data_IF_879162725450
#
_entry.id   IF_879162725450
#
_cell.length_a   1.000
_cell.length_b   1.000
_cell.length_c   1.000
_cell.angle_alpha   90.00
_cell.angle_beta   90.00
_cell.angle_gamma   90.00
#
_symmetry.space_group_name_H-M   'P 1'
#
loop_
_entity.id
_entity.type
_entity.pdbx_description
1 polymer ?
#
# COMPACT_ATOMS: atom_id res chain seq x y z
N UNK A 1 -19.45 43.39 40.11
CA UNK A 1 -19.64 44.25 38.37
C UNK A 1 -18.86 44.89 37.49
N UNK A 2 -18.63 44.35 36.48
CA UNK A 2 -19.39 43.54 35.78
C UNK A 2 -18.65 42.23 34.84
N UNK A 3 -19.21 41.31 34.26
CA UNK A 3 -18.33 40.21 33.34
C UNK A 3 -19.08 40.84 32.30
N UNK A 4 -18.13 40.62 31.49
CA UNK A 4 -18.28 40.72 29.76
C UNK A 4 -18.25 39.17 29.50
N UNK A 5 -19.30 38.85 28.99
CA UNK A 5 -19.53 37.19 28.33
C UNK A 5 -19.38 37.39 26.72
N UNK A 6 -18.74 37.24 25.82
CA UNK A 6 -18.16 36.38 24.65
C UNK A 6 -19.20 35.55 23.88
N UNK A 7 -20.14 35.54 23.63
CA UNK A 7 -21.10 34.84 22.70
C UNK A 7 -20.30 33.70 21.81
N UNK A 8 -20.87 32.57 22.18
CA UNK A 8 -19.89 31.50 21.33
C UNK A 8 -21.56 31.29 20.10
N UNK A 9 -20.52 31.65 18.93
CA UNK A 9 -21.18 31.12 17.23
C UNK A 9 -21.41 29.80 17.70
N UNK A 10 -22.35 29.18 16.80
CA UNK A 10 -22.43 27.66 16.24
C UNK A 10 -22.63 27.81 14.89
N UNK A 11 -22.04 26.68 14.68
CA UNK A 11 -21.55 26.49 12.87
C UNK A 11 -22.45 25.80 12.44
N UNK A 12 -22.71 26.33 11.34
CA UNK A 12 -23.78 25.38 10.38
C UNK A 12 -23.52 24.33 9.96
N UNK A 13 -24.84 23.41 10.38
CA UNK A 13 -24.97 21.76 9.38
C UNK A 13 -25.76 21.60 8.48
N UNK A 14 -25.77 22.44 7.01
CA UNK A 14 -25.99 21.82 6.19
C UNK A 14 -24.75 21.81 5.28
N UNK A 15 -24.47 21.12 4.45
CA UNK A 15 -23.65 21.02 3.10
C UNK A 15 -23.32 19.65 2.55
N UNK A 16 -23.92 18.53 3.25
CA UNK A 16 -23.43 17.14 3.12
C UNK A 16 -24.63 16.68 1.90
N UNK A 17 -25.69 17.43 1.49
CA UNK A 17 -26.47 16.46 0.65
C UNK A 17 -27.06 16.99 -0.64
N UNK A 18 -25.73 17.25 -1.94
CA UNK A 18 -26.20 18.24 -2.85
C UNK A 18 -25.45 17.23 -3.62
N UNK A 19 -24.10 16.38 -2.98
CA UNK A 19 -23.08 15.97 -4.41
C UNK A 19 -24.02 14.64 -4.52
N UNK A 20 -24.42 13.86 -3.77
CA UNK A 20 -24.38 12.16 -4.05
C UNK A 20 -25.54 11.90 -4.99
N UNK A 21 -26.80 13.28 -5.61
CA UNK A 21 -27.95 13.17 -6.84
C UNK A 21 -27.00 13.70 -8.03
N UNK A 22 -26.09 14.05 -8.47
CA UNK A 22 -25.23 14.29 -9.66
C UNK A 22 -24.32 13.20 -10.12
N UNK A 23 -24.21 12.36 -9.62
CA UNK A 23 -23.41 11.35 -9.89
C UNK A 23 -24.29 10.51 -11.04
N UNK A 24 -25.83 10.48 -10.33
CA UNK A 24 -26.45 9.18 -10.76
C UNK A 24 -27.20 9.76 -12.20
N UNK A 25 -26.83 10.96 -12.84
CA UNK A 25 -27.68 11.28 -13.75
C UNK A 25 -26.77 11.33 -15.12
N UNK A 26 -25.39 11.10 -14.86
CA UNK A 26 -24.49 11.00 -16.31
C UNK A 26 -24.87 9.63 -16.96
N UNK A 27 -25.32 8.48 -15.86
CA UNK A 27 -24.85 7.11 -16.61
C UNK A 27 -26.14 6.95 -17.60
N UNK A 28 -26.78 7.40 -17.75
CA UNK A 28 -28.41 6.93 -18.41
C UNK A 28 -28.02 7.76 -19.66
N UNK A 29 -27.26 8.06 -20.34
CA UNK A 29 -26.72 8.89 -21.66
C UNK A 29 -25.90 7.99 -22.96
N UNK A 30 -25.15 7.56 -22.16
CA UNK A 30 -24.03 6.60 -22.99
C UNK A 30 -24.68 5.19 -23.91
N UNK A 31 -25.71 4.85 -23.65
CA UNK A 31 -26.00 3.52 -24.84
C UNK A 31 -26.93 3.93 -26.09
N UNK A 32 -26.07 4.80 -26.82
CA UNK A 32 -26.92 4.67 -28.46
C UNK A 32 -25.44 4.74 -29.17
N UNK A 33 -25.12 3.73 -30.00
CA UNK A 33 -24.81 3.82 -31.22
C UNK A 33 -23.31 3.39 -31.27
N UNK A 34 -23.18 2.04 -31.63
CA UNK A 34 -22.02 1.94 -32.88
C UNK A 34 -21.91 0.58 -33.17
N UNK A 35 -22.63 0.04 -34.66
CA UNK A 35 -21.74 -0.91 -35.51
C UNK A 35 -21.14 -0.59 -36.37
N UNK A 36 -19.80 -1.04 -37.38
CA UNK A 36 -20.58 -1.92 -37.77
C UNK A 36 -19.04 -3.38 -38.31
N UNK A 37 -19.50 -4.69 -38.56
CA UNK A 37 -19.10 -5.57 -39.19
C UNK A 37 -17.50 -5.55 -39.11
N UNK A 38 -17.17 -7.07 -39.75
CA UNK A 38 -15.77 -7.53 -40.28
C UNK A 38 -15.34 -8.98 -39.49
N UNK A 39 -14.63 -9.61 -40.34
CA UNK A 39 -15.45 -11.18 -40.68
C UNK A 39 -15.24 -12.12 -40.27
N UNK A 40 -15.86 -13.58 -40.99
CA UNK A 40 -15.27 -14.78 -40.45
C UNK A 40 -14.19 -15.81 -40.40
N UNK A 41 -13.32 -16.18 -40.05
CA UNK A 41 -12.00 -16.64 -40.21
C UNK A 41 -11.26 -17.85 -40.26
N UNK A 42 -11.79 -19.14 -40.66
CA UNK A 42 -12.17 -20.27 -40.50
C UNK A 42 -10.16 -21.19 -39.83
N UNK A 43 -10.16 -21.53 -38.93
CA UNK A 43 -8.83 -22.09 -38.18
C UNK A 43 -8.96 -23.39 -38.36
N UNK A 44 -8.30 -24.44 -38.99
CA UNK A 44 -8.38 -25.81 -39.50
C UNK A 44 -8.35 -26.52 -37.97
N UNK A 45 -8.34 -27.53 -37.48
CA UNK A 45 -7.50 -28.61 -37.04
C UNK A 45 -6.41 -29.56 -37.53
N UNK A 46 -5.54 -29.31 -36.71
CA UNK A 46 -4.73 -30.30 -37.08
C UNK A 46 -4.42 -31.03 -35.29
N UNK A 47 -4.48 -32.39 -35.68
CA UNK A 47 -3.95 -33.33 -34.92
C UNK A 47 -2.60 -33.66 -35.11
N UNK A 48 -1.68 -33.81 -34.18
CA UNK A 48 -0.90 -35.26 -33.90
C UNK A 48 -0.75 -35.53 -32.19
N UNK A 49 -1.48 -36.49 -31.69
CA UNK A 49 -0.87 -37.30 -30.25
C UNK A 49 -0.03 -38.31 -30.97
N UNK A 50 1.25 -38.33 -30.42
CA UNK A 50 2.35 -39.13 -30.39
C UNK A 50 2.61 -39.65 -29.33
N UNK A 51 2.81 -40.82 -28.24
CA UNK A 51 3.19 -41.52 -27.19
C UNK A 51 4.24 -41.26 -27.24
N UNK A 52 5.41 -40.97 -25.86
CA UNK A 52 6.28 -41.76 -25.44
C UNK A 52 5.83 -41.92 -24.24
N UNK A 53 5.99 -43.14 -23.69
CA UNK A 53 5.90 -43.57 -22.22
C UNK A 53 7.37 -44.14 -21.73
N UNK A 54 8.24 -42.97 -20.61
CA UNK A 54 9.37 -43.67 -20.17
C UNK A 54 8.77 -43.97 -19.27
N UNK A 55 9.31 -45.73 -18.96
CA UNK A 55 9.46 -46.47 -17.29
C UNK A 55 10.65 -45.44 -16.52
N UNK A 56 10.11 -45.49 -15.40
CA UNK A 56 10.79 -45.49 -14.55
C UNK A 56 10.37 -46.53 -12.90
N UNK A 57 11.14 -47.76 -13.06
CA UNK A 57 11.12 -48.38 -11.90
C UNK A 57 12.26 -47.57 -10.67
N UNK A 58 11.49 -47.08 -9.89
CA UNK A 58 11.60 -47.09 -8.38
C UNK A 58 12.85 -48.43 -7.96
N UNK A 59 13.46 -48.56 -7.82
CA UNK A 59 14.11 -49.71 -6.75
C UNK A 59 13.89 -49.00 -5.44
N UNK A 60 13.15 -49.52 -4.12
CA UNK A 60 13.51 -49.33 -2.95
C UNK A 60 14.72 -49.93 -2.47
N UNK A 61 15.55 -48.86 -1.53
CA UNK A 61 16.27 -49.27 -0.61
C UNK A 61 15.82 -48.35 0.17
N UNK A 62 15.60 -49.31 1.82
CA UNK A 62 14.78 -48.77 2.77
C UNK A 62 16.50 -49.30 4.05
N UNK A 63 16.81 -48.15 4.60
CA UNK A 63 17.73 -48.29 5.51
C UNK A 63 16.97 -49.01 7.01
N UNK A 64 17.41 -49.98 7.17
CA UNK A 64 17.05 -51.16 8.51
C UNK A 64 17.60 -50.14 9.27
N UNK A 65 16.84 -48.96 10.05
CA UNK A 65 17.09 -48.64 11.60
C UNK A 65 16.10 -49.14 12.39
N UNK A 66 16.97 -49.73 14.01
CA UNK A 66 16.28 -50.09 15.14
C UNK A 66 15.86 -49.25 15.65
N UNK A 67 14.54 -49.12 16.19
CA UNK A 67 13.43 -48.67 16.63
C UNK A 67 14.29 -47.72 18.10
N UNK A 68 14.12 -46.39 17.69
CA UNK A 68 14.69 -45.23 18.82
C UNK A 68 13.22 -45.86 20.30
N UNK A 69 13.14 -46.22 21.43
CA UNK A 69 12.26 -45.71 22.22
C UNK A 69 12.12 -44.42 22.39
N UNK A 70 10.53 -44.10 22.25
CA UNK A 70 9.85 -43.14 22.34
C UNK A 70 9.93 -42.82 23.62
N UNK A 71 10.31 -41.29 23.90
CA UNK A 71 10.25 -40.43 25.15
C UNK A 71 8.99 -40.51 25.87
N UNK A 72 8.57 -41.07 26.96
CA UNK A 72 7.26 -41.42 27.56
C UNK A 72 6.57 -39.64 27.65
N UNK A 73 6.20 -39.09 27.03
CA UNK A 73 5.46 -37.65 27.18
C UNK A 73 4.37 -38.21 28.61
N UNK A 74 4.80 -37.92 29.64
CA UNK A 74 3.87 -37.96 31.01
C UNK A 74 2.34 -36.96 30.06
N UNK A 75 1.08 -37.18 29.94
CA UNK A 75 0.11 -36.41 29.47
C UNK A 75 -0.40 -35.26 30.93
N UNK A 76 0.57 -34.07 30.77
CA UNK A 76 -0.15 -33.01 31.12
C UNK A 76 -1.40 -32.35 30.40
N UNK A 77 -2.66 -32.10 31.37
CA UNK A 77 -3.30 -31.87 31.16
C UNK A 77 -3.40 -30.88 30.26
N UNK A 78 -3.79 -31.24 28.66
CA UNK A 78 -4.13 -30.05 27.72
C UNK A 78 -5.40 -28.91 28.07
N UNK A 79 -5.62 -27.73 28.43
CA UNK A 79 -6.36 -26.95 28.61
C UNK A 79 -6.69 -27.18 26.74
N UNK A 80 -8.21 -27.70 26.14
CA UNK A 80 -8.80 -27.33 24.93
C UNK A 80 -8.18 -26.31 24.95
N UNK A 81 -7.52 -25.15 24.44
CA UNK A 81 -7.40 -24.11 24.28
C UNK A 81 -7.41 -24.22 22.33
N UNK A 82 -8.95 -24.17 21.72
CA UNK A 82 -9.21 -24.14 20.38
C UNK A 82 -8.31 -22.97 19.73
N UNK A 83 -7.59 -23.54 18.64
CA UNK A 83 -6.49 -22.40 18.12
C UNK A 83 -7.24 -21.45 17.71
N UNK A 84 -6.90 -20.70 18.42
CA UNK A 84 -7.51 -19.01 17.80
C UNK A 84 -7.17 -18.62 16.69
N UNK A 85 -7.59 -18.78 15.52
CA UNK A 85 -7.02 -18.49 14.43
C UNK A 85 -7.04 -16.91 14.33
N UNK A 86 -5.33 -16.41 14.63
CA UNK A 86 -5.36 -15.37 14.81
C UNK A 86 -5.32 -14.23 13.84
N UNK A 87 -6.14 -13.28 14.26
CA UNK A 87 -6.54 -12.08 13.13
C UNK A 87 -5.58 -11.91 12.78
N UNK A 88 -5.56 -12.14 11.11
CA UNK A 88 -4.45 -11.68 10.49
C UNK A 88 -4.03 -10.79 10.25
N UNK A 89 -2.60 -10.45 10.80
CA UNK A 89 -2.27 -8.96 10.95
C UNK A 89 -2.10 -8.47 9.98
N UNK A 90 -2.86 -6.78 9.83
CA UNK A 90 -3.07 -6.19 8.00
C UNK A 90 -2.07 -5.47 7.35
N UNK A 91 -1.00 -5.05 9.16
CA UNK A 91 0.48 -4.54 8.68
C UNK A 91 0.89 -5.47 8.20
N UNK A 92 1.29 -6.92 8.29
CA UNK A 92 2.09 -8.05 8.19
C UNK A 92 1.94 -8.61 6.64
N UNK A 93 0.19 -8.26 6.40
CA UNK A 93 -0.06 -8.70 5.09
C UNK A 93 0.36 -7.35 3.79
N UNK A 94 0.52 -6.19 4.92
CA UNK A 94 0.79 -4.94 3.86
C UNK A 94 2.33 -5.22 3.43
N UNK A 95 2.85 -5.56 4.13
CA UNK A 95 4.22 -5.96 4.08
C UNK A 95 4.91 -6.82 3.36
N UNK A 96 3.85 -8.47 3.27
CA UNK A 96 4.04 -9.55 2.49
C UNK A 96 3.97 -8.90 1.08
N UNK A 97 2.73 -8.45 0.88
CA UNK A 97 2.01 -8.24 -0.27
C UNK A 97 3.07 -7.17 -1.42
N UNK A 98 3.69 -6.32 -0.71
CA UNK A 98 4.60 -5.26 -1.17
C UNK A 98 6.19 -5.05 -1.11
N UNK A 99 6.88 -6.56 0.27
CA UNK A 99 7.75 -7.21 -0.14
C UNK A 99 8.33 -7.55 -1.89
N UNK A 100 9.64 -6.32 -1.73
CA UNK A 100 10.21 -6.83 -3.48
C UNK A 100 11.08 -8.39 -3.23
N UNK A 101 9.97 -9.13 -4.11
CA UNK A 101 10.73 -10.35 -4.32
C UNK A 101 11.52 -10.37 -5.65
N UNK A 102 13.25 -10.11 -5.84
CA UNK A 102 13.67 -10.00 -6.83
C UNK A 102 12.91 -10.88 -7.90
N UNK A 103 12.69 -10.50 -8.93
CA UNK A 103 11.70 -10.95 -10.13
C UNK A 103 12.28 -12.14 -10.94
N UNK A 104 13.55 -12.16 -10.87
CA UNK A 104 14.62 -13.20 -12.04
C UNK A 104 14.46 -14.34 -11.76
N UNK A 105 13.39 -15.20 -10.77
CA UNK A 105 13.58 -16.59 -11.10
C UNK A 105 12.64 -16.98 -11.15
N UNK A 106 12.02 -17.57 -12.20
CA UNK A 106 10.56 -17.93 -12.47
C UNK A 106 10.55 -19.15 -11.60
N UNK A 107 8.82 -19.34 -11.28
CA UNK A 107 7.54 -20.09 -10.10
C UNK A 107 8.09 -20.01 -8.89
N UNK A 108 9.09 -19.40 -8.27
CA UNK A 108 9.62 -19.43 -6.34
C UNK A 108 8.86 -17.83 -6.12
N UNK A 109 8.25 -17.16 -6.21
CA UNK A 109 8.18 -15.38 -5.33
C UNK A 109 6.98 -15.83 -4.98
N UNK A 110 5.72 -16.49 -5.57
CA UNK A 110 4.35 -17.01 -4.71
C UNK A 110 4.41 -17.64 -3.69
N UNK A 111 5.51 -18.47 -3.62
CA UNK A 111 5.03 -19.97 -2.86
C UNK A 111 6.13 -18.90 -1.42
N UNK A 112 7.35 -18.13 -1.44
CA UNK A 112 7.51 -17.35 -0.15
C UNK A 112 6.61 -16.88 0.10
N UNK A 113 5.53 -16.15 -0.44
CA UNK A 113 4.78 -15.33 0.26
C UNK A 113 3.63 -16.25 0.96
N UNK A 114 3.64 -17.40 0.61
CA UNK A 114 2.07 -17.38 0.66
C UNK A 114 2.48 -18.56 2.07
N UNK A 115 3.97 -19.29 2.14
CA UNK A 115 4.61 -19.67 2.95
C UNK A 115 4.53 -18.48 4.74
N UNK A 116 5.47 -17.26 4.24
CA UNK A 116 5.89 -16.62 5.27
C UNK A 116 3.99 -16.10 5.79
N UNK A 117 3.15 -16.09 5.07
CA UNK A 117 1.67 -15.72 5.15
C UNK A 117 0.94 -16.89 6.46
N UNK A 118 1.35 -17.95 5.62
CA UNK A 118 1.26 -19.19 6.60
C UNK A 118 1.77 -19.24 7.93
N UNK A 119 2.55 -19.17 8.40
CA UNK A 119 4.09 -18.99 9.24
C UNK A 119 3.19 -17.64 10.15
N UNK A 120 3.17 -16.53 9.38
CA UNK A 120 2.61 -15.41 10.52
C UNK A 120 0.97 -15.91 10.91
N UNK A 121 0.38 -16.09 10.03
CA UNK A 121 -1.23 -16.97 10.64
C UNK A 121 -1.45 -18.36 11.50
N UNK A 122 -0.29 -18.79 11.49
CA UNK A 122 -0.29 -19.97 12.47
C UNK A 122 -0.38 -19.51 14.16
N UNK A 123 -0.11 -18.64 14.49
CA UNK A 123 -0.55 -17.83 15.51
C UNK A 123 0.56 -18.13 16.63
N UNK A 124 1.94 -18.48 15.74
CA UNK A 124 3.18 -18.85 16.43
C UNK A 124 3.55 -17.73 17.26
N UNK A 125 3.34 -17.54 18.67
CA UNK A 125 4.34 -16.28 19.27
C UNK A 125 5.77 -15.67 18.88
N UNK A 126 5.47 -14.59 19.01
CA UNK A 126 7.12 -14.20 18.31
C UNK A 126 7.25 -14.04 16.97
N UNK A 127 6.48 -14.81 16.33
CA UNK A 127 6.73 -14.64 14.71
C UNK A 127 6.81 -13.42 14.03
N UNK A 128 5.88 -12.88 13.95
CA UNK A 128 4.90 -11.53 13.55
C UNK A 128 6.05 -10.66 13.79
N UNK A 129 6.21 -10.39 15.35
CA UNK A 129 7.26 -9.40 15.49
C UNK A 129 8.48 -9.76 15.01
N UNK A 130 9.23 -11.16 15.07
CA UNK A 130 10.88 -10.79 14.33
C UNK A 130 10.48 -11.31 13.80
N UNK A 131 9.55 -11.39 12.15
CA UNK A 131 9.33 -10.72 11.17
C UNK A 131 9.55 -9.23 10.40
N UNK A 132 8.63 -8.53 11.17
CA UNK A 132 8.37 -7.04 11.37
C UNK A 132 10.33 -6.55 11.62
N UNK A 133 10.94 -7.09 12.82
CA UNK A 133 12.11 -6.59 13.15
C UNK A 133 12.63 -6.88 12.30
N UNK A 134 13.28 -8.38 11.58
CA UNK A 134 14.26 -8.45 10.39
C UNK A 134 13.79 -7.39 9.27
N UNK A 135 12.32 -7.10 8.89
CA UNK A 135 11.86 -6.82 7.63
C UNK A 135 12.41 -5.04 8.04
N UNK A 136 12.16 -4.40 9.12
CA UNK A 136 12.57 -2.91 9.69
C UNK A 136 14.51 -3.15 9.21
N UNK A 137 15.07 -4.11 9.70
CA UNK A 137 16.62 -3.77 9.50
C UNK A 137 16.69 -3.63 8.27
N UNK A 138 15.91 -4.66 7.29
CA UNK A 138 16.46 -4.84 5.72
C UNK A 138 16.19 -3.54 5.32
N UNK A 139 14.51 -2.98 5.33
CA UNK A 139 14.25 -1.58 4.83
C UNK A 139 15.40 -0.40 5.09
N UNK A 140 15.86 -0.23 6.32
CA UNK A 140 16.96 0.84 6.64
C UNK A 140 17.83 0.74 6.13
N UNK A 141 18.71 -0.20 5.37
CA UNK A 141 19.52 -0.54 4.60
C UNK A 141 19.45 -0.01 3.08
N UNK A 142 18.20 -0.31 2.46
CA UNK A 142 17.66 0.04 1.38
C UNK A 142 17.49 1.61 1.68
N UNK A 143 17.20 2.16 2.86
CA UNK A 143 17.01 3.61 2.45
C UNK A 143 17.90 4.59 2.33
N UNK A 144 19.02 4.01 2.96
CA UNK A 144 20.67 4.75 2.54
C UNK A 144 20.98 4.72 1.23
N UNK A 145 20.57 3.70 0.53
CA UNK A 145 20.79 3.44 -0.54
C UNK A 145 20.17 4.91 -2.25
N UNK A 146 19.07 4.58 -1.38
CA UNK A 146 17.90 5.05 -2.55
C UNK A 146 18.10 7.22 -2.25
N UNK A 147 18.76 7.44 -0.84
CA UNK A 147 19.16 8.83 -1.28
C UNK A 147 20.29 9.38 -1.87
N UNK A 148 20.67 8.52 -2.58
CA UNK A 148 21.29 8.70 -4.16
C UNK A 148 21.08 8.81 -5.10
N UNK A 149 19.57 8.52 -5.55
CA UNK A 149 19.25 8.55 -6.95
C UNK A 149 18.48 9.58 -7.21
N UNK A 150 19.44 10.93 -7.92
CA UNK A 150 19.11 12.08 -8.29
C UNK A 150 17.41 11.75 -9.05
N UNK A 151 16.43 12.80 -8.78
CA UNK A 151 15.47 12.83 -10.00
C UNK A 151 15.00 12.49 -10.37
N UNK A 152 14.13 11.38 -9.51
CA UNK A 152 13.05 10.26 -9.88
C UNK A 152 11.96 10.83 -10.97
N UNK A 153 11.76 10.84 -11.80
CA UNK A 153 10.33 11.39 -12.38
C UNK A 153 9.19 10.24 -12.06
N UNK A 154 8.64 10.90 -11.40
CA UNK A 154 7.41 10.23 -10.54
C UNK A 154 6.26 10.06 -11.71
N UNK A 155 6.08 11.43 -12.61
CA UNK A 155 5.07 11.40 -13.50
C UNK A 155 5.38 11.90 -15.04
N UNK A 156 5.08 11.28 -15.57
CA UNK A 156 5.21 11.85 -17.31
C UNK A 156 4.23 13.03 -17.30
N UNK A 157 4.82 14.16 -17.58
CA UNK A 157 4.83 15.38 -17.84
C UNK A 157 5.03 16.21 -19.14
N UNK A 158 3.61 16.90 -19.33
CA UNK A 158 3.77 17.58 -20.73
C UNK A 158 3.52 19.47 -20.25
N UNK A 159 4.39 19.73 -20.60
CA UNK A 159 4.71 21.32 -20.36
C UNK A 159 4.32 22.18 -21.58
N UNK A 160 2.72 22.17 -21.49
CA UNK A 160 2.27 23.06 -22.79
C UNK A 160 2.10 24.45 -22.36
N UNK A 161 2.54 26.18 -22.68
CA UNK A 161 2.66 27.34 -22.25
C UNK A 161 2.49 27.37 -20.95
N UNK A 162 3.56 27.40 -19.97
CA UNK A 162 3.77 27.23 -18.48
C UNK A 162 2.83 26.63 -17.53
N UNK A 163 2.06 25.52 -18.15
CA UNK A 163 1.40 24.60 -17.69
C UNK A 163 2.04 23.09 -17.47
N UNK A 164 2.01 22.65 -16.72
CA UNK A 164 2.28 21.51 -16.09
C UNK A 164 1.65 20.58 -16.22
N UNK A 165 1.17 19.20 -16.87
CA UNK A 165 0.19 18.54 -17.20
C UNK A 165 0.77 17.16 -17.14
N UNK A 166 0.32 16.62 -15.83
CA UNK A 166 0.10 15.26 -16.00
C UNK A 166 -0.25 14.34 -17.00
N UNK A 167 0.29 13.71 -18.03
CA UNK A 167 -0.12 12.86 -19.21
C UNK A 167 -0.33 11.46 -18.53
N UNK A 168 0.53 10.52 -17.74
CA UNK A 168 0.44 9.37 -17.53
C UNK A 168 1.62 9.37 -15.89
N UNK A 169 1.04 8.23 -14.88
CA UNK A 169 1.71 8.04 -14.23
C UNK A 169 3.70 6.84 -14.23
N UNK A 170 4.64 7.21 -14.13
CA UNK A 170 5.82 6.96 -14.01
C UNK A 170 5.84 5.50 -13.84
N UNK A 171 6.72 4.54 -13.92
CA UNK A 171 7.24 3.37 -13.31
C UNK A 171 7.65 3.23 -11.93
N UNK A 172 8.52 4.15 -11.95
CA UNK A 172 9.09 4.86 -10.53
C UNK A 172 8.12 5.25 -9.11
N UNK A 173 6.76 5.42 -9.56
CA UNK A 173 5.98 6.05 -8.82
C UNK A 173 4.99 4.78 -7.82
N UNK A 174 4.92 3.55 -8.72
CA UNK A 174 4.55 2.46 -8.63
C UNK A 174 5.51 1.40 -7.35
N UNK A 175 7.43 1.98 -7.76
CA UNK A 175 7.93 1.35 -6.57
C UNK A 175 7.98 1.74 -5.75
N UNK A 176 8.02 3.46 -5.44
CA UNK A 176 8.06 4.15 -4.74
C UNK A 176 6.81 4.23 -3.89
N UNK A 177 5.37 3.89 -4.13
CA UNK A 177 3.86 3.39 -3.48
C UNK A 177 4.20 1.93 -2.55
N UNK A 178 4.85 1.04 -3.56
CA UNK A 178 5.04 -0.08 -2.73
C UNK A 178 5.94 -0.06 -1.79
N UNK A 179 7.00 0.76 -1.59
CA UNK A 179 8.20 0.95 -1.20
C UNK A 179 7.32 1.90 0.26
N UNK A 180 6.68 2.40 0.53
CA UNK A 180 5.75 3.28 1.12
C UNK A 180 5.06 2.23 2.43
N UNK A 181 4.34 1.43 1.42
CA UNK A 181 3.56 -0.43 1.96
C UNK A 181 4.22 -1.04 2.53
N UNK A 182 5.28 -1.14 2.09
CA UNK A 182 6.32 -1.94 2.99
C UNK A 182 7.04 -1.76 4.49
N UNK A 183 6.99 -0.07 4.28
CA UNK A 183 7.64 0.49 5.34
C UNK A 183 6.44 1.00 6.55
N UNK A 184 5.22 1.69 6.27
CA UNK A 184 4.49 1.51 7.15
C UNK A 184 4.00 -0.11 7.38
N UNK A 185 4.00 -1.41 6.63
CA UNK A 185 3.53 -2.48 6.72
C UNK A 185 4.13 -2.95 8.20
N UNK A 186 5.71 -2.61 8.14
CA UNK A 186 6.54 -3.08 9.10
C UNK A 186 6.49 -2.46 10.71
N UNK A 187 5.76 -1.84 10.45
CA UNK A 187 5.76 -0.73 11.62
C UNK A 187 6.57 0.49 11.58
N UNK A 188 6.93 1.27 10.52
CA UNK A 188 8.09 2.47 10.10
C UNK A 188 7.25 3.20 9.48
N UNK A 189 6.16 4.07 9.91
CA UNK A 189 5.47 4.66 9.56
C UNK A 189 5.77 6.15 9.19
N UNK A 190 6.55 6.58 9.75
CA UNK A 190 7.59 8.08 9.64
C UNK A 190 8.35 7.92 8.43
N UNK A 191 9.62 6.74 8.05
CA UNK A 191 10.20 6.65 7.27
C UNK A 191 8.74 6.63 5.75
N UNK A 192 7.62 5.83 6.19
CA UNK A 192 6.86 5.67 4.86
C UNK A 192 6.31 7.14 4.36
N UNK A 193 6.02 8.30 5.84
CA UNK A 193 5.60 9.63 5.10
C UNK A 193 6.48 10.18 4.73
N UNK A 194 7.84 10.52 4.48
CA UNK A 194 8.92 11.02 3.82
C UNK A 194 8.92 10.08 2.86
N UNK A 195 8.88 9.22 1.85
CA UNK A 195 8.27 8.55 0.72
C UNK A 195 7.20 9.07 0.09
N UNK A 196 6.11 9.11 0.82
CA UNK A 196 4.76 9.88 0.75
C UNK A 196 4.47 11.07 0.03
N UNK A 197 5.19 11.57 0.96
CA UNK A 197 5.57 13.27 0.76
C UNK A 197 6.41 13.93 -0.53
N UNK A 198 6.92 12.76 -0.68
CA UNK A 198 7.66 12.96 -1.86
C UNK A 198 7.07 12.96 -3.49
N UNK A 199 6.01 11.88 -3.46
CA UNK A 199 5.39 11.76 -3.98
C UNK A 199 4.32 13.06 -4.37
N UNK A 200 3.68 13.69 -3.06
CA UNK A 200 2.91 14.69 -3.42
C UNK A 200 4.02 16.04 -3.60
N UNK A 201 5.33 15.92 -3.30
CA UNK A 201 5.78 17.01 -4.00
C UNK A 201 6.05 16.86 -5.38
N UNK A 202 6.35 16.14 -5.91
CA UNK A 202 6.17 15.58 -7.04
C UNK A 202 5.36 16.07 -8.26
N UNK A 203 3.62 16.02 -7.41
CA UNK A 203 2.71 16.17 -7.46
C UNK A 203 2.36 17.99 -8.03
N UNK A 204 2.89 18.71 -7.12
CA UNK A 204 2.58 19.87 -6.80
C UNK A 204 3.02 20.95 -8.52
N UNK A 205 2.08 21.78 -8.55
CA UNK A 205 2.17 22.62 -10.08
C UNK A 205 1.62 21.80 -10.86
N UNK A 206 1.37 20.21 -10.98
CA UNK A 206 0.35 19.69 -11.89
C UNK A 206 -0.86 20.24 -12.19
N UNK A 207 -1.20 19.82 -13.25
CA UNK A 207 -2.66 19.82 -13.47
C UNK A 207 -3.22 17.92 -14.65
N UNK A 208 -4.09 17.61 -14.02
CA UNK A 208 -4.13 16.27 -14.40
C UNK A 208 -5.46 16.43 -14.76
N UNK A 209 -6.34 15.72 -16.00
CA UNK A 209 -7.66 15.58 -16.37
C UNK A 209 -8.14 14.27 -17.06
N UNK A 210 -7.44 13.05 -16.75
CA UNK A 210 -7.96 11.57 -16.27
C UNK A 210 -8.05 10.92 -15.39
N UNK A 211 -9.20 10.24 -15.26
CA UNK A 211 -10.02 9.79 -14.26
C UNK A 211 -8.82 8.94 -13.40
N UNK A 212 -8.04 8.48 -14.29
CA UNK A 212 -6.93 7.38 -13.77
C UNK A 212 -5.21 8.27 -12.83
N UNK A 213 -4.86 9.25 -13.19
CA UNK A 213 -4.30 9.85 -12.15
C UNK A 213 -5.45 10.55 -11.12
N UNK A 214 -6.19 10.97 -11.38
CA UNK A 214 -7.21 11.23 -10.33
C UNK A 214 -7.35 10.19 -9.43
N UNK A 215 -7.61 8.71 -9.69
CA UNK A 215 -7.54 7.61 -8.81
C UNK A 215 -6.63 7.45 -8.25
N UNK A 216 -5.13 7.25 -8.95
CA UNK A 216 -4.02 7.18 -8.39
C UNK A 216 -3.66 8.25 -7.16
N UNK A 217 -3.97 9.25 -7.36
CA UNK A 217 -3.98 10.16 -6.41
C UNK A 217 -4.96 10.29 -4.87
N UNK A 218 -5.70 9.56 -5.06
CA UNK A 218 -6.54 8.67 -3.97
C UNK A 218 -6.53 7.96 -3.59
N UNK A 219 -5.54 7.07 -4.14
CA UNK A 219 -4.66 6.08 -3.52
C UNK A 219 -3.89 6.48 -2.58
N UNK A 220 -3.14 7.63 -3.36
CA UNK A 220 -1.79 8.05 -2.07
C UNK A 220 -2.48 8.74 -0.96
N UNK A 221 -3.56 9.20 -0.98
CA UNK A 221 -4.28 9.92 0.20
C UNK A 221 -4.90 9.08 1.20
N UNK A 222 -4.85 7.39 0.48
CA UNK A 222 -5.52 6.38 1.57
C UNK A 222 -3.98 5.97 2.11
N UNK A 223 -3.32 5.78 1.22
CA UNK A 223 -1.74 5.17 1.94
C UNK A 223 -1.10 5.87 3.04
N UNK A 224 -1.47 7.62 2.96
CA UNK A 224 -1.18 8.47 3.59
C UNK A 224 -2.03 8.08 4.99
N UNK A 225 -2.87 8.20 5.06
CA UNK A 225 -3.90 7.77 6.39
C UNK A 225 -3.64 6.02 6.91
N UNK A 226 -3.37 5.34 6.08
CA UNK A 226 -2.65 4.31 6.67
C UNK A 226 -0.84 4.44 7.69
N UNK A 227 -0.16 5.16 6.67
CA UNK A 227 1.23 5.70 7.20
C UNK A 227 1.19 6.42 8.40
N UNK A 228 -0.18 7.66 9.12
CA UNK A 228 -0.27 8.04 9.96
C UNK A 228 -0.49 7.37 11.03
N UNK A 229 -1.74 6.16 10.72
CA UNK A 229 -2.25 5.05 11.99
C UNK A 229 -0.62 4.38 11.89
N UNK A 230 -0.27 3.70 11.05
CA UNK A 230 1.13 3.24 11.54
C UNK A 230 2.29 4.01 12.57
N UNK A 231 2.46 5.07 12.32
CA UNK A 231 3.33 6.54 12.94
C UNK A 231 2.71 6.87 14.30
N UNK A 232 1.52 6.47 14.51
CA UNK A 232 0.35 6.10 16.04
C UNK A 232 1.53 5.21 16.99
N UNK A 233 0.89 3.89 16.10
CA UNK A 233 1.60 2.81 16.83
C UNK A 233 3.37 2.54 17.24
N UNK A 234 3.91 3.38 16.04
CA UNK A 234 5.43 3.54 16.13
C UNK A 234 5.62 4.28 17.38
N UNK A 235 4.94 5.58 17.93
CA UNK A 235 4.78 6.06 18.90
C UNK A 235 4.73 5.23 20.27
N UNK A 236 3.26 4.85 19.90
CA UNK A 236 2.97 3.93 21.46
C UNK A 236 3.78 3.03 21.68
N UNK A 237 4.64 2.44 20.60
CA UNK A 237 5.28 1.30 20.50
C UNK A 237 7.14 1.80 21.05
N UNK A 238 7.33 3.16 21.59
CA UNK A 238 8.50 3.63 21.72
C UNK A 238 9.52 3.30 21.36
N UNK A 239 9.18 3.81 19.60
CA UNK A 239 10.11 2.69 18.40
C UNK A 239 11.06 4.57 17.49
N UNK A 240 10.35 5.42 18.39
CA UNK A 240 10.69 6.47 17.27
C UNK A 240 11.45 7.44 17.80
N UNK A 241 13.33 6.88 17.20
CA UNK A 241 14.11 7.38 17.70
C UNK A 241 14.34 9.08 17.66
N UNK A 242 14.29 9.91 17.02
CA UNK A 242 14.09 11.03 16.79
C UNK A 242 12.61 11.74 16.41
N UNK A 243 11.85 12.24 17.89
CA UNK A 243 10.69 13.03 17.55
C UNK A 243 10.88 14.47 16.11
N UNK A 244 12.25 15.00 16.61
CA UNK A 244 12.77 16.08 16.01
C UNK A 244 12.45 15.78 14.39
N UNK A 245 13.36 14.81 13.53
CA UNK A 245 12.97 14.49 12.39
C UNK A 245 11.56 13.96 12.44
N UNK A 246 10.76 12.90 13.12
CA UNK A 246 9.42 12.95 12.73
C UNK A 246 8.61 14.33 12.89
N UNK A 247 8.89 15.31 13.25
CA UNK A 247 7.99 16.34 13.49
C UNK A 247 8.42 17.10 11.96
N UNK A 248 9.55 17.36 11.46
CA UNK A 248 10.24 17.68 10.54
C UNK A 248 9.36 17.00 9.33
N UNK A 249 9.28 16.05 9.21
CA UNK A 249 8.28 15.32 7.77
C UNK A 249 6.94 15.04 7.64
N UNK A 250 6.34 15.20 9.25
CA UNK A 250 4.91 15.94 9.22
C UNK A 250 4.58 17.09 8.99
N UNK A 251 5.46 17.76 9.04
CA UNK A 251 5.63 19.39 8.66
C UNK A 251 5.59 19.89 7.21
N UNK A 252 6.42 18.91 6.85
CA UNK A 252 6.50 18.70 5.18
C UNK A 252 5.38 18.21 4.87
N UNK A 253 4.86 17.38 5.12
CA UNK A 253 3.85 16.90 4.27
C UNK A 253 2.69 17.05 4.23
N UNK A 254 2.47 18.11 5.26
CA UNK A 254 1.42 18.97 5.95
C UNK A 254 1.23 20.53 4.78
N UNK A 255 2.50 21.21 4.80
CA UNK A 255 2.92 21.93 4.12
C UNK A 255 2.35 21.73 2.45
N UNK A 256 3.08 20.39 1.71
CA UNK A 256 2.93 19.98 0.21
C UNK A 256 1.46 19.84 -0.24
N UNK A 257 0.67 19.08 1.25
CA UNK A 257 -0.68 19.39 0.64
C UNK A 257 -1.62 19.98 0.67
N UNK A 258 -1.53 21.41 1.92
CA UNK A 258 -2.11 22.70 1.73
C UNK A 258 -1.69 23.32 0.12
N UNK A 259 -0.39 23.32 0.05
CA UNK A 259 0.21 23.66 -1.26
C UNK A 259 -0.35 23.00 -2.37
N UNK A 260 -1.18 22.00 -2.75
CA UNK A 260 -1.51 20.98 -3.86
C UNK A 260 -3.00 21.43 -3.59
N UNK A 261 -3.67 21.43 -3.17
CA UNK A 261 -5.49 22.10 -2.25
C UNK A 261 -5.01 23.28 -2.89
N UNK A 262 -4.33 24.28 -2.31
CA UNK A 262 -4.32 25.95 -3.13
C UNK A 262 -4.10 25.19 -4.51
N UNK A 263 -3.28 24.80 -5.16
CA UNK A 263 -2.85 25.20 -6.42
C UNK A 263 -4.22 24.34 -7.64
N UNK A 264 -4.91 23.73 -6.60
CA UNK A 264 -5.80 22.39 -7.34
C UNK A 264 -7.36 23.34 -7.81
N UNK A 265 -7.35 23.92 -6.47
CA UNK A 265 -8.59 25.02 -6.38
C UNK A 265 -8.65 26.25 -7.17
N UNK A 266 -7.31 26.75 -7.36
CA UNK A 266 -7.09 27.59 -8.64
C UNK A 266 -7.12 27.91 -9.76
N UNK A 267 -7.19 26.57 -10.26
CA UNK A 267 -7.22 25.78 -11.35
C UNK A 267 -8.74 25.01 -11.64
N UNK A 268 -9.84 25.18 -10.71
CA UNK A 268 -11.02 24.05 -10.78
C UNK A 268 -11.05 22.86 -10.84
N UNK A 269 -9.81 22.41 -10.09
CA UNK A 269 -10.22 21.27 -9.56
C UNK A 269 -10.42 20.57 -8.46
N UNK A 270 -10.39 19.44 -8.47
CA UNK A 270 -10.76 18.58 -6.86
C UNK A 270 -9.37 18.24 -6.40
N UNK A 271 -9.71 18.88 -4.82
CA UNK A 271 -8.01 18.55 -4.06
C UNK A 271 -8.37 16.84 -3.52
N UNK A 272 -7.17 16.05 -4.20
CA UNK A 272 -6.81 14.45 -4.14
C UNK A 272 -6.66 13.94 -2.68
N UNK A 273 -5.95 14.58 -1.99
CA UNK A 273 -5.64 14.58 -0.40
C UNK A 273 -6.23 15.00 0.99
N UNK A 274 -7.65 14.91 0.58
CA UNK A 274 -8.68 15.66 1.21
C UNK A 274 -8.58 14.94 2.98
N UNK A 275 -8.62 13.63 2.90
CA UNK A 275 -8.42 12.35 3.98
C UNK A 275 -7.00 12.48 4.85
N UNK A 276 -6.08 12.69 3.94
CA UNK A 276 -4.89 12.96 4.43
C UNK A 276 -4.79 14.42 5.23
N UNK A 277 -5.16 15.09 4.48
CA UNK A 277 -5.28 16.64 5.08
C UNK A 277 -5.90 17.22 6.45
N UNK A 278 -7.04 16.47 6.53
CA UNK A 278 -8.31 16.19 7.81
C UNK A 278 -7.22 15.10 8.75
N UNK A 279 -6.73 14.28 8.18
CA UNK A 279 -5.93 13.02 9.43
C UNK A 279 -5.01 14.59 10.28
N UNK A 280 -4.24 14.49 9.31
CA UNK A 280 -2.83 15.81 9.76
C UNK A 280 -3.34 16.63 10.18
N UNK A 281 -4.34 17.61 10.40
CA UNK A 281 -4.84 18.87 11.43
C UNK A 281 -5.30 18.07 12.68
N UNK A 282 -5.89 17.00 13.27
CA UNK A 282 -6.04 16.40 14.26
C UNK A 282 -4.87 15.81 15.15
N UNK A 283 -3.89 15.48 14.15
CA UNK A 283 -3.27 14.99 14.99
C UNK A 283 -1.80 15.49 15.22
N UNK A 284 -1.45 15.53 16.44
CA UNK A 284 -0.42 16.25 17.17
C UNK A 284 0.83 15.21 17.38
N UNK A 285 2.11 15.66 17.04
CA UNK A 285 3.36 14.42 17.74
C UNK A 285 4.31 15.02 18.15
#
# INVERSE_FOLDING_TARGET
MKCHASSISAPVITSFAVCAKRAHQKQTRKRSGMHPDVPAGDIRATSSLTSIAASLTCHAIRPHFPPMPAPETTSSKMPTSRPVLGHVNLMADTLIANASLEESVGFLPFTLRAIVRSMVSSGTPGVAGALATAARARLVEQTEEIRGTETLTLFVTTSAKETKTIDAPAPALFDLLRRARALYGCGMGFASLGVLATIVDASLGARWFDDQTAELLAVVDSDIAQAIQSCKEEIEGGRVDDYTAARQIVVRLRDSIETSDAEVTRWGGEPPFERAGSSLMFWKV
#
